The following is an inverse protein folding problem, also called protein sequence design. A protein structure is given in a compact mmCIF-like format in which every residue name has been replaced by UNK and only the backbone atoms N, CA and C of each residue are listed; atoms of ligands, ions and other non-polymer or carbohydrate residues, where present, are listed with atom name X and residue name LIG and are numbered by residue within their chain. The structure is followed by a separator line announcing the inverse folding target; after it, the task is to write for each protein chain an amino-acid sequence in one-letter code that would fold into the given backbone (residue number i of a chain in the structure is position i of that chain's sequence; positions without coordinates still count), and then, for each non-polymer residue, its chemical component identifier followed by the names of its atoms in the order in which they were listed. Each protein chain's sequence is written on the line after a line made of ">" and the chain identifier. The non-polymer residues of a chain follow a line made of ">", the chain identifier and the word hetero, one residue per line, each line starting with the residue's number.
data_IF_977771096016
#
_entry.id   IF_977771096016
#
_cell.length_a   1.000
_cell.length_b   1.000
_cell.length_c   1.000
_cell.angle_alpha   90.00
_cell.angle_beta   90.00
_cell.angle_gamma   90.00
#
_symmetry.space_group_name_H-M   'P 1'
#
loop_
_entity.id
_entity.type
_entity.pdbx_description
1 polymer ?
#
# COMPACT_ATOMS: atom_id res chain seq x y z
N UNK A 1 -13.22 -35.19 8.77
CA UNK A 1 -13.34 -34.38 8.35
C UNK A 1 -12.59 -33.51 8.44
N UNK A 2 -10.95 -33.61 7.53
CA UNK A 2 -9.87 -32.52 7.94
C UNK A 2 -10.08 -31.00 7.25
N UNK A 3 -9.91 -30.20 8.12
CA UNK A 3 -9.76 -28.92 7.45
C UNK A 3 -9.15 -27.98 6.40
N UNK A 4 -9.14 -27.85 5.37
CA UNK A 4 -7.92 -27.51 4.55
C UNK A 4 -7.24 -26.66 4.89
N UNK A 5 -6.12 -26.46 4.74
CA UNK A 5 -4.98 -25.71 5.27
C UNK A 5 -5.42 -24.49 4.65
N UNK A 6 -5.56 -23.10 5.94
CA UNK A 6 -5.52 -21.50 5.47
C UNK A 6 -4.51 -21.51 4.09
N UNK A 7 -5.07 -20.98 2.89
CA UNK A 7 -4.36 -20.78 1.79
C UNK A 7 -3.74 -19.65 2.09
N UNK A 8 -2.37 -19.94 1.89
CA UNK A 8 -1.27 -18.83 2.01
C UNK A 8 -1.13 -17.39 1.35
N UNK A 9 -2.62 -17.54 0.39
CA UNK A 9 -2.80 -16.20 -0.22
C UNK A 9 -3.65 -14.90 -0.08
N UNK A 10 -4.12 -15.31 1.28
CA UNK A 10 -5.52 -14.12 1.83
C UNK A 10 -4.47 -13.36 2.85
N UNK A 11 -3.30 -13.46 2.27
CA UNK A 11 -2.34 -12.17 3.09
C UNK A 11 -0.97 -11.22 2.12
N UNK A 12 -1.00 -11.65 0.99
CA UNK A 12 0.02 -10.59 0.49
C UNK A 12 -1.02 -9.23 0.67
N UNK A 13 -0.25 -8.40 1.41
CA UNK A 13 -1.10 -6.97 1.12
C UNK A 13 -0.24 -6.23 0.26
N UNK A 14 0.33 -6.53 -0.72
CA UNK A 14 1.15 -5.94 -1.59
C UNK A 14 0.14 -6.19 -2.74
N UNK A 15 -1.02 -7.61 -3.04
CA UNK A 15 -1.97 -7.61 -3.78
C UNK A 15 -2.61 -6.67 -3.91
N UNK A 16 -2.91 -6.29 -2.57
CA UNK A 16 -3.72 -4.93 -2.46
C UNK A 16 -3.52 -3.49 -3.93
N UNK A 17 -2.44 -3.69 -3.57
CA UNK A 17 -1.44 -2.50 -4.20
C UNK A 17 -1.79 -2.57 -5.87
N UNK A 18 -1.47 -3.91 -6.00
CA UNK A 18 -1.67 -4.42 -7.99
C UNK A 18 -2.53 -4.42 -8.24
N UNK A 19 -3.07 -3.29 -8.59
CA UNK A 19 -4.37 -3.01 -9.87
C UNK A 19 -5.01 -1.38 -9.28
N UNK A 20 -4.72 -1.29 -8.16
CA UNK A 20 -5.02 -0.10 -7.85
C UNK A 20 -4.80 1.46 -8.98
N UNK A 21 -5.71 1.91 -9.28
CA UNK A 21 -5.30 3.47 -9.97
C UNK A 21 -4.98 4.05 -8.81
N UNK A 22 -4.39 5.48 -9.04
CA UNK A 22 -4.31 7.02 -8.36
C UNK A 22 -4.81 6.83 -7.19
N UNK A 23 -6.07 6.71 -7.34
CA UNK A 23 -7.03 7.33 -5.97
C UNK A 23 -7.53 6.11 -5.08
N UNK A 24 -7.07 4.50 -5.93
CA UNK A 24 -6.59 3.57 -5.12
C UNK A 24 -5.82 3.67 -3.95
N UNK A 25 -4.71 4.12 -4.35
CA UNK A 25 -3.42 4.07 -4.58
C UNK A 25 -3.48 4.85 -2.93
N UNK A 26 -3.86 6.22 -3.54
CA UNK A 26 -4.20 7.67 -2.61
C UNK A 26 -4.87 7.33 -1.14
N UNK A 27 -5.71 6.24 -1.46
CA UNK A 27 -6.82 5.92 0.09
C UNK A 27 -6.22 4.90 0.89
N UNK A 28 -5.39 3.87 -0.07
CA UNK A 28 -4.82 3.08 0.64
C UNK A 28 -3.63 3.99 1.22
N UNK A 29 -2.77 4.43 0.95
CA UNK A 29 -1.71 5.26 1.75
C UNK A 29 -2.60 5.84 3.11
N UNK A 30 -3.24 6.96 2.82
CA UNK A 30 -3.93 7.66 3.96
C UNK A 30 -4.25 6.18 4.92
N UNK A 31 -4.79 5.29 4.80
CA UNK A 31 -5.13 4.16 5.90
C UNK A 31 -4.02 3.66 6.39
N UNK A 32 -2.80 3.95 5.49
CA UNK A 32 -1.68 3.35 6.19
C UNK A 32 -0.41 3.93 7.07
N UNK A 33 -0.90 5.15 6.90
CA UNK A 33 0.78 6.47 7.13
C UNK A 33 -0.52 7.77 7.37
N UNK A 34 -1.51 7.52 7.15
CA UNK A 34 -2.70 8.89 7.51
C UNK A 34 -2.42 9.80 6.19
N UNK A 35 -3.24 10.30 6.70
CA UNK A 35 -3.45 12.01 5.39
C UNK A 35 -2.35 12.62 4.95
N UNK A 36 -1.35 13.17 5.29
CA UNK A 36 -0.34 13.66 4.99
C UNK A 36 0.51 13.51 3.75
N UNK A 37 0.42 11.73 4.20
CA UNK A 37 1.60 11.08 2.95
C UNK A 37 0.76 11.18 2.06
N UNK A 38 -0.68 10.95 1.70
CA UNK A 38 -1.81 11.70 0.76
C UNK A 38 -1.45 12.63 0.07
N UNK A 39 -1.36 13.66 1.02
CA UNK A 39 -1.46 15.34 0.48
C UNK A 39 0.13 15.08 -0.12
N UNK A 40 1.15 14.74 -0.35
CA UNK A 40 2.19 15.07 -0.93
C UNK A 40 2.40 14.22 -2.14
N UNK A 41 1.15 13.32 -2.65
CA UNK A 41 1.43 12.66 -3.90
C UNK A 41 0.32 13.61 -4.87
N UNK A 42 -0.53 13.57 -3.78
CA UNK A 42 -2.00 15.09 -4.27
C UNK A 42 -1.34 16.36 -4.48
N UNK A 43 -0.11 16.75 -3.89
CA UNK A 43 1.07 18.25 -4.23
C UNK A 43 1.66 17.84 -5.43
N UNK A 44 1.95 16.58 -5.62
CA UNK A 44 3.12 16.29 -7.29
C UNK A 44 1.87 16.45 -8.13
N UNK A 45 0.67 16.01 -8.19
CA UNK A 45 0.09 15.95 -9.32
C UNK A 45 -0.37 17.66 -9.32
N UNK A 46 -0.65 18.12 -8.28
CA UNK A 46 -0.87 19.83 -8.67
C UNK A 46 0.33 20.27 -9.05
N UNK A 47 1.29 20.35 -9.06
CA UNK A 47 2.73 20.52 -9.19
C UNK A 47 2.72 20.31 -11.23
N UNK A 48 1.61 19.33 -11.55
CA UNK A 48 2.33 18.84 -12.75
C UNK A 48 2.97 17.56 -13.05
N UNK A 49 3.30 17.46 -12.13
CA UNK A 49 4.37 16.11 -11.89
C UNK A 49 3.26 14.63 -13.24
N UNK A 50 3.73 14.21 -13.58
CA UNK A 50 2.80 13.51 -14.77
C UNK A 50 2.35 12.73 -14.01
N UNK A 51 1.47 12.00 -14.09
CA UNK A 51 0.16 10.74 -13.28
C UNK A 51 0.98 9.64 -13.44
N UNK A 52 1.47 9.48 -14.59
CA UNK A 52 2.76 8.05 -14.46
C UNK A 52 3.29 7.70 -13.52
N UNK A 53 4.03 8.99 -13.05
CA UNK A 53 5.24 9.11 -12.09
C UNK A 53 4.38 8.79 -11.09
N UNK A 54 3.40 9.40 -10.63
CA UNK A 54 2.99 9.82 -9.48
C UNK A 54 2.59 8.63 -9.17
N UNK A 55 1.85 7.58 -9.83
CA UNK A 55 1.53 6.32 -9.80
C UNK A 55 2.15 5.33 -9.35
N UNK A 56 3.67 5.32 -10.40
CA UNK A 56 4.37 4.11 -10.12
C UNK A 56 5.22 4.32 -8.57
N UNK A 57 5.63 5.56 -7.88
CA UNK A 57 5.98 5.85 -6.79
C UNK A 57 5.15 5.66 -5.81
N UNK A 58 4.12 6.04 -5.81
CA UNK A 58 2.94 6.00 -4.58
C UNK A 58 2.74 4.40 -4.42
N UNK A 59 2.79 3.85 -5.66
CA UNK A 59 2.34 2.34 -5.43
C UNK A 59 3.94 1.80 -4.79
N UNK A 60 4.86 2.07 -5.12
CA UNK A 60 6.69 1.72 -4.50
C UNK A 60 6.64 2.09 -3.22
N UNK A 61 5.51 3.25 -2.57
CA UNK A 61 5.47 3.52 -1.18
C UNK A 61 4.48 2.72 -0.49
N UNK A 62 3.62 2.48 -1.41
CA UNK A 62 2.55 1.51 -0.45
C UNK A 62 3.21 0.27 -0.08
N UNK A 63 4.14 -0.14 -1.58
CA UNK A 63 4.11 -1.32 -1.13
C UNK A 63 5.68 -1.41 0.02
N UNK A 64 6.33 -0.44 0.64
CA UNK A 64 7.62 0.07 1.16
C UNK A 64 6.60 -0.23 2.57
N UNK A 65 5.34 0.55 2.69
CA UNK A 65 4.44 0.53 3.72
C UNK A 65 4.36 -0.55 4.35
N UNK A 66 3.38 -1.37 3.82
CA UNK A 66 3.18 -3.04 3.96
C UNK A 66 3.87 -3.80 4.28
N UNK A 67 5.43 -3.56 3.58
CA UNK A 67 6.54 -5.03 3.88
C UNK A 67 6.61 -4.16 5.41
N UNK A 68 6.52 -2.69 5.60
CA UNK A 68 7.42 -2.65 7.02
C UNK A 68 5.99 -2.79 8.28
N UNK A 69 5.26 -2.74 7.89
CA UNK A 69 3.99 -2.78 9.03
C UNK A 69 3.87 -4.66 9.00
N UNK A 70 4.00 -5.50 8.03
CA UNK A 70 4.14 -6.86 8.16
C UNK A 70 5.48 -7.23 8.69
N UNK A 71 6.32 -6.73 8.83
CA UNK A 71 7.47 -7.16 9.95
C UNK A 71 7.34 -6.61 11.48
N UNK A 72 6.48 -5.35 11.39
CA UNK A 72 6.10 -4.92 12.54
C UNK A 72 5.00 -5.62 13.37
N UNK A 73 4.28 -6.20 12.57
CA UNK A 73 3.49 -7.26 13.45
C UNK A 73 4.20 -8.54 13.48
N UNK A 74 4.70 -8.97 12.72
CA UNK A 74 5.83 -10.15 12.94
C UNK A 74 6.49 -10.38 14.27
N UNK A 75 7.13 -8.83 14.36
CA UNK A 75 8.05 -8.88 15.42
C UNK A 75 7.42 -8.82 17.36
N UNK A 76 5.88 -8.35 17.01
CA UNK A 76 5.32 -7.71 18.32
C UNK A 76 4.36 -9.46 18.92
N UNK A 77 4.40 -10.45 18.09
CA UNK A 77 3.56 -11.53 18.37
C UNK A 77 5.11 -12.58 18.89
N UNK A 78 5.47 -12.30 19.91
CA UNK A 78 6.41 -12.60 21.34
C UNK A 78 6.28 -12.38 22.36
#
# INVERSE_FOLDING_TARGET
>A
MAEPPPSPDSADPLAQARGLGIDGLLALLERLDGADESAVARGALAAGVPSMVVVEELRREVERRLARSRRFYDEREW
#
